data_IF_821206248942
#
_entry.id   IF_821206248942
#
_cell.length_a   1.000
_cell.length_b   1.000
_cell.length_c   1.000
_cell.angle_alpha   90.00
_cell.angle_beta   90.00
_cell.angle_gamma   90.00
#
_symmetry.space_group_name_H-M   'P 1'
#
loop_
_entity.id
_entity.type
_entity.pdbx_description
1 polymer ?
#
# COMPACT_ATOMS: atom_id res chain seq x y z
N UNK A 1 24.58 -18.74 37.01
CA UNK A 1 23.92 -19.37 35.79
C UNK A 1 23.52 -18.02 34.93
N UNK A 2 24.07 -17.84 34.20
CA UNK A 2 23.86 -16.52 33.22
C UNK A 2 22.40 -16.48 32.55
N UNK A 3 21.26 -15.78 32.67
CA UNK A 3 20.44 -15.60 31.71
C UNK A 3 20.46 -15.52 30.78
N UNK A 4 19.80 -15.88 29.45
CA UNK A 4 19.74 -15.63 28.02
C UNK A 4 19.34 -14.29 27.86
N UNK A 5 19.97 -12.92 27.43
CA UNK A 5 19.22 -12.31 27.09
C UNK A 5 17.87 -12.17 26.85
N UNK A 6 16.74 -11.23 26.97
CA UNK A 6 15.94 -10.95 26.36
C UNK A 6 16.35 -10.56 24.53
N UNK A 7 16.20 -11.43 23.65
CA UNK A 7 16.42 -10.56 22.41
C UNK A 7 15.32 -9.60 22.02
N UNK A 8 14.86 -8.65 22.01
CA UNK A 8 14.01 -7.47 21.45
C UNK A 8 13.65 -7.81 20.01
N UNK A 9 13.17 -8.95 19.69
CA UNK A 9 12.38 -8.98 17.91
C UNK A 9 11.13 -8.87 18.90
N UNK A 10 11.11 -7.42 19.24
CA UNK A 10 10.00 -7.14 19.45
C UNK A 10 8.73 -6.73 18.26
N UNK A 11 7.49 -6.50 18.76
CA UNK A 11 6.58 -5.90 17.75
C UNK A 11 6.68 -4.85 16.36
N UNK A 12 8.17 -4.06 17.12
CA UNK A 12 8.57 -2.69 16.67
C UNK A 12 9.24 -3.41 14.73
N UNK A 13 9.04 -4.56 14.55
CA UNK A 13 10.15 -4.75 13.14
C UNK A 13 8.50 -5.07 12.17
N UNK A 14 7.33 -5.67 12.36
CA UNK A 14 6.42 -5.60 12.10
C UNK A 14 5.88 -4.20 12.02
N UNK A 15 5.66 -3.46 12.80
CA UNK A 15 5.50 -2.30 12.82
C UNK A 15 6.11 -1.44 11.27
N UNK A 16 7.07 -1.10 11.51
CA UNK A 16 8.23 -0.81 10.58
C UNK A 16 7.38 -0.95 8.92
N UNK A 17 7.89 -2.41 9.34
CA UNK A 17 7.14 -2.89 7.56
C UNK A 17 6.03 -2.39 7.28
N UNK A 18 4.99 -2.64 8.17
CA UNK A 18 3.91 -1.84 7.71
C UNK A 18 3.62 -0.83 7.58
N UNK A 19 4.57 0.10 8.29
CA UNK A 19 4.78 1.79 7.97
C UNK A 19 5.23 2.11 6.45
N UNK A 20 6.41 1.70 6.19
CA UNK A 20 6.77 1.45 5.25
C UNK A 20 5.97 0.89 4.20
N UNK A 21 5.05 -0.38 4.08
CA UNK A 21 4.18 -0.31 3.11
C UNK A 21 3.37 0.21 2.59
N UNK A 22 2.75 1.27 3.90
CA UNK A 22 1.69 2.26 3.97
C UNK A 22 2.33 3.64 3.14
N UNK A 23 3.48 3.67 3.58
CA UNK A 23 3.95 5.11 2.57
C UNK A 23 4.61 4.52 1.28
N UNK A 24 4.86 3.53 0.93
CA UNK A 24 5.46 2.81 -0.50
C UNK A 24 3.91 3.12 -1.33
N UNK A 25 2.71 2.35 -1.08
CA UNK A 25 1.66 2.62 -1.31
C UNK A 25 0.86 4.18 -1.68
N UNK A 26 1.38 4.59 -0.97
CA UNK A 26 1.18 6.41 -0.82
C UNK A 26 1.38 7.30 -2.25
N UNK A 27 2.81 6.97 -2.14
CA UNK A 27 3.82 7.06 -2.76
C UNK A 27 3.53 7.12 -4.44
N UNK A 28 3.01 5.58 -4.81
CA UNK A 28 2.55 4.86 -5.84
C UNK A 28 1.61 5.56 -5.99
N UNK A 29 0.42 5.92 -4.88
CA UNK A 29 -0.70 6.24 -5.56
C UNK A 29 -0.70 8.18 -6.03
N UNK A 30 -0.02 8.61 -5.50
CA UNK A 30 0.28 9.95 -5.75
C UNK A 30 1.26 10.20 -7.10
N UNK A 31 1.88 9.58 -7.14
CA UNK A 31 2.59 9.52 -8.35
C UNK A 31 2.38 9.36 -9.57
N UNK A 32 1.43 8.02 -9.59
CA UNK A 32 0.88 7.77 -11.04
C UNK A 32 -0.83 7.52 -10.77
N UNK A 33 -1.09 8.52 -10.22
CA UNK A 33 -2.67 8.52 -10.00
C UNK A 33 -3.24 6.86 -9.65
N UNK A 34 -2.88 6.20 -9.00
CA UNK A 34 -3.29 4.82 -8.96
C UNK A 34 -4.90 5.20 -8.59
N UNK A 35 -5.83 4.10 -8.86
CA UNK A 35 -7.21 4.47 -9.08
C UNK A 35 -7.92 5.90 -9.28
N UNK A 36 -7.06 6.87 -9.16
CA UNK A 36 -8.04 7.87 -9.61
C UNK A 36 -8.60 8.41 -11.19
N UNK A 37 -9.33 8.47 -11.30
CA UNK A 37 -10.32 8.79 -12.23
C UNK A 37 -9.56 9.71 -13.27
N UNK A 38 -8.90 9.24 -14.06
CA UNK A 38 -8.54 10.01 -15.47
C UNK A 38 -9.74 11.25 -15.58
N UNK A 39 -10.85 11.39 -15.29
CA UNK A 39 -11.96 12.09 -15.91
C UNK A 39 -11.14 13.09 -16.84
N UNK A 40 -11.12 12.65 -18.44
CA UNK A 40 -11.07 12.95 -19.62
C UNK A 40 -11.79 13.73 -19.63
N UNK A 41 -11.44 15.27 -19.99
CA UNK A 41 -11.88 16.31 -20.74
C UNK A 41 -12.87 15.81 -22.13
N UNK A 42 -13.21 14.85 -22.53
CA UNK A 42 -13.72 14.78 -23.59
C UNK A 42 -15.29 14.23 -23.69
N UNK A 43 -15.90 15.17 -24.42
CA UNK A 43 -17.64 14.69 -25.37
C UNK A 43 -17.71 13.23 -25.74
N UNK A 44 -17.52 12.65 -24.51
CA UNK A 44 -18.52 11.09 -25.11
C UNK A 44 -19.02 10.38 -23.63
N UNK A 45 -20.29 10.64 -24.01
CA UNK A 45 -21.32 10.45 -22.56
C UNK A 45 -21.77 9.18 -22.54
N UNK A 46 -20.33 8.23 -21.75
CA UNK A 46 -20.58 7.05 -20.82
C UNK A 46 -19.91 7.52 -19.50
N UNK A 47 -20.07 7.77 -18.51
CA UNK A 47 -18.97 7.78 -17.40
C UNK A 47 -18.62 6.40 -16.86
N UNK A 48 -17.96 5.65 -17.46
CA UNK A 48 -17.10 4.71 -16.97
C UNK A 48 -15.98 5.39 -15.61
N UNK A 49 -16.78 6.15 -14.52
CA UNK A 49 -16.54 6.49 -13.16
C UNK A 49 -16.80 5.61 -12.21
N UNK A 50 -15.43 5.00 -12.43
CA UNK A 50 -15.28 4.32 -11.52
C UNK A 50 -15.84 4.48 -10.08
N UNK A 51 -16.71 3.38 -9.54
CA UNK A 51 -16.67 3.62 -8.65
C UNK A 51 -15.88 3.67 -7.12
N UNK A 52 -16.86 4.70 -6.32
CA UNK A 52 -15.82 4.72 -5.02
C UNK A 52 -15.07 3.09 -4.44
N UNK A 53 -16.07 2.06 -5.10
CA UNK A 53 -15.90 0.78 -3.84
C UNK A 53 -14.50 0.23 -5.03
N UNK A 54 -14.44 0.67 -6.30
CA UNK A 54 -13.56 0.17 -7.33
C UNK A 54 -12.44 0.58 -6.95
N UNK A 55 -12.22 2.00 -6.48
CA UNK A 55 -11.23 2.61 -5.86
C UNK A 55 -10.85 2.12 -4.47
N UNK A 56 -11.60 2.07 -4.01
CA UNK A 56 -10.71 1.22 -2.46
C UNK A 56 -10.39 -0.19 -2.87
N UNK A 57 -10.95 -0.85 -3.43
CA UNK A 57 -10.47 -2.44 -3.87
C UNK A 57 -8.81 -2.12 -4.51
N UNK A 58 -8.97 -1.00 -5.51
CA UNK A 58 -7.71 -0.92 -6.32
C UNK A 58 -6.97 -0.50 -5.33
N UNK A 59 -7.13 0.33 -4.28
CA UNK A 59 -5.85 0.97 -3.28
C UNK A 59 -5.28 -0.50 -2.30
N UNK A 60 -6.63 -1.30 -1.84
CA UNK A 60 -6.43 -2.13 -1.20
C UNK A 60 -5.48 -3.33 -1.75
N UNK A 61 -5.25 -3.70 -3.27
CA UNK A 61 -4.54 -4.33 -4.15
C UNK A 61 -3.45 -3.88 -4.11
N UNK A 62 -2.79 -2.78 -4.44
CA UNK A 62 -1.89 -2.05 -4.29
C UNK A 62 -0.95 -2.03 -3.03
N UNK A 63 -1.62 -2.15 -1.89
CA UNK A 63 -0.92 -1.86 -0.77
C UNK A 63 -0.95 -3.61 -0.30
N UNK A 64 -1.63 -4.54 -0.84
CA UNK A 64 -1.13 -5.84 -0.80
C UNK A 64 0.31 -6.00 -1.15
N UNK A 65 0.43 -5.94 -2.89
CA UNK A 65 1.96 -5.91 -3.37
C UNK A 65 2.87 -4.98 -2.75
N UNK A 66 2.41 -3.90 -2.32
CA UNK A 66 3.46 -2.82 -1.84
C UNK A 66 4.49 -4.17 -0.37
N UNK A 67 3.60 -4.38 0.13
CA UNK A 67 3.31 -5.59 1.25
C UNK A 67 4.35 -6.07 1.37
N UNK A 68 4.10 -7.35 0.08
CA UNK A 68 4.73 -8.45 -0.15
C UNK A 68 5.82 -7.77 -0.44
N UNK A 69 6.06 -7.00 -1.44
CA UNK A 69 7.87 -6.21 -1.47
C UNK A 69 8.62 -5.85 -0.27
N UNK A 70 7.90 -5.15 0.20
CA UNK A 70 8.68 -5.01 1.81
C UNK A 70 8.60 -5.99 2.49
N UNK A 71 7.59 -7.16 3.27
CA UNK A 71 8.22 -8.64 3.51
C UNK A 71 9.16 -9.48 2.88
N UNK A 72 9.10 -9.25 1.76
CA UNK A 72 10.54 -10.04 0.49
C UNK A 72 11.51 -9.54 1.06
N UNK A 73 12.02 -7.84 1.44
CA UNK A 73 13.32 -7.41 1.49
C UNK A 73 13.45 -7.46 2.94
N UNK A 74 12.65 -7.57 3.88
CA UNK A 74 12.75 -8.04 5.47
C UNK A 74 13.02 -9.36 6.05
N UNK A 75 13.07 -10.28 4.97
CA UNK A 75 13.63 -11.46 5.34
C UNK A 75 14.86 -11.95 4.62
#
# INVERSE_FOLDING_TARGET
MNEPTETPAGPYVCRRTEEIALDLMKFVALTTGYGKMQGGAGFSGKPATRTNEEYAESLLQLYERCRQIVEKKAG
#
